data_IF_855674853960
#
_entry.id   IF_855674853960
#
_cell.length_a   1.000
_cell.length_b   1.000
_cell.length_c   1.000
_cell.angle_alpha   90.00
_cell.angle_beta   90.00
_cell.angle_gamma   90.00
#
_symmetry.space_group_name_H-M   'P 1'
#
loop_
_entity.id
_entity.type
_entity.pdbx_description
1 polymer ?
#
# COMPACT_ATOMS: atom_id res chain seq x y z
N UNK A 1 -1.93 21.56 -18.79
CA UNK A 1 -2.17 20.35 -19.49
C UNK A 1 -2.93 19.90 -18.60
N UNK A 2 -3.75 18.98 -18.71
CA UNK A 2 -4.11 18.11 -18.31
C UNK A 2 -3.60 17.00 -18.98
N UNK A 3 -3.32 15.63 -18.22
CA UNK A 3 -2.64 14.32 -18.96
C UNK A 3 -3.87 13.89 -18.23
N UNK A 4 -5.23 13.46 -19.39
CA UNK A 4 -5.97 12.43 -19.48
C UNK A 4 -5.57 10.75 -19.20
N UNK A 5 -5.71 10.27 -17.79
CA UNK A 5 -5.32 9.29 -17.51
C UNK A 5 -6.26 8.41 -17.86
N UNK A 6 -6.49 7.24 -18.69
CA UNK A 6 -7.28 6.26 -18.91
C UNK A 6 -7.89 5.95 -17.52
N UNK A 7 -9.15 5.45 -17.24
CA UNK A 7 -9.55 5.08 -16.19
C UNK A 7 -9.56 3.83 -16.15
N UNK A 8 -8.36 2.87 -15.48
CA UNK A 8 -7.81 2.27 -14.82
C UNK A 8 -8.66 2.05 -13.62
N UNK A 9 -9.92 1.34 -13.64
CA UNK A 9 -10.29 0.91 -12.60
C UNK A 9 -9.63 0.27 -11.38
N UNK A 10 -9.04 0.86 -10.34
CA UNK A 10 -8.21 -0.09 -9.35
C UNK A 10 -8.81 -0.66 -8.49
N UNK A 11 -8.81 -2.34 -8.78
CA UNK A 11 -9.60 -3.26 -8.32
C UNK A 11 -9.39 -3.23 -6.91
N UNK A 12 -10.68 -3.34 -6.43
CA UNK A 12 -10.58 -3.08 -4.48
C UNK A 12 -10.75 -4.83 -4.21
N UNK A 13 -9.85 -5.31 -3.57
CA UNK A 13 -10.07 -6.18 -2.65
C UNK A 13 -9.80 -6.42 -1.31
N UNK A 14 -10.44 -7.55 -0.73
CA UNK A 14 -10.51 -7.95 1.00
C UNK A 14 -8.60 -8.08 1.24
N UNK A 15 -8.37 -8.12 2.49
CA UNK A 15 -7.11 -7.88 2.79
C UNK A 15 -6.92 -9.36 3.02
N UNK A 16 -7.69 -10.78 3.03
CA UNK A 16 -7.51 -11.89 2.68
C UNK A 16 -7.17 -12.41 1.83
N UNK A 17 -7.06 -11.80 0.77
CA UNK A 17 -6.69 -11.47 -0.31
C UNK A 17 -4.96 -11.62 -0.81
N UNK A 18 -4.47 -10.86 -0.40
CA UNK A 18 -2.87 -10.17 -0.36
C UNK A 18 -1.89 -11.67 -0.34
N UNK A 19 -2.79 -12.93 0.72
CA UNK A 19 -1.46 -14.18 1.50
C UNK A 19 -1.94 -15.09 -0.13
N UNK A 20 -2.46 -14.69 -1.06
CA UNK A 20 -2.40 -15.38 -2.55
C UNK A 20 -1.22 -14.50 -3.64
N UNK A 21 -1.37 -13.05 -3.15
CA UNK A 21 -0.66 -12.51 -4.13
C UNK A 21 0.57 -12.58 -4.39
N UNK A 22 1.11 -12.17 -5.81
CA UNK A 22 2.51 -12.12 -6.16
C UNK A 22 3.12 -10.52 -6.27
N UNK A 23 4.34 -10.14 -5.72
CA UNK A 23 5.24 -8.94 -5.92
C UNK A 23 6.25 -9.16 -6.66
N UNK A 24 6.29 -8.16 -7.34
CA UNK A 24 7.65 -8.29 -8.10
C UNK A 24 8.99 -8.05 -6.91
N UNK A 25 10.16 -8.23 -7.44
CA UNK A 25 10.97 -8.22 -6.55
C UNK A 25 11.51 -6.50 -6.86
N UNK A 26 11.61 -5.79 -7.33
CA UNK A 26 11.80 -4.19 -7.19
C UNK A 26 10.56 -3.39 -6.88
N UNK A 27 11.40 -2.54 -7.02
CA UNK A 27 10.48 -1.28 -6.52
C UNK A 27 9.29 -0.45 -7.47
N UNK A 28 8.08 -0.62 -7.09
CA UNK A 28 7.11 -0.22 -7.82
C UNK A 28 6.99 1.63 -8.16
N UNK A 29 7.67 2.05 -7.65
CA UNK A 29 8.41 3.49 -7.33
C UNK A 29 9.52 3.65 -8.17
N UNK A 30 10.23 4.24 -8.95
CA UNK A 30 10.91 4.43 -9.82
C UNK A 30 11.77 6.01 -9.22
N UNK A 31 11.13 6.88 -8.97
CA UNK A 31 11.62 8.00 -8.02
C UNK A 31 11.73 7.86 -6.48
N UNK A 32 12.64 8.35 -6.14
CA UNK A 32 13.41 8.16 -4.93
C UNK A 32 12.43 9.49 -4.06
N UNK A 33 11.94 10.31 -4.26
CA UNK A 33 10.92 11.58 -3.31
C UNK A 33 9.81 10.82 -3.14
N UNK A 34 9.34 9.91 -4.22
CA UNK A 34 8.24 9.03 -3.81
C UNK A 34 7.96 7.57 -2.85
N UNK A 35 9.58 7.56 -3.53
CA UNK A 35 9.58 6.40 -1.95
C UNK A 35 9.83 6.91 -0.57
N UNK A 36 10.25 7.65 -0.43
CA UNK A 36 10.47 8.92 0.96
C UNK A 36 9.27 9.02 1.49
N UNK A 37 8.21 9.51 0.36
CA UNK A 37 6.81 10.54 1.15
C UNK A 37 6.33 8.94 1.44
N UNK A 38 6.40 7.93 0.09
CA UNK A 38 5.75 6.37 0.81
C UNK A 38 6.35 5.82 2.34
N UNK A 39 7.59 6.32 2.58
CA UNK A 39 8.30 5.46 3.88
C UNK A 39 7.01 6.53 5.38
N UNK A 40 7.76 7.88 4.48
CA UNK A 40 6.54 8.53 5.91
C UNK A 40 5.17 8.86 5.99
N UNK A 41 4.59 7.69 5.03
CA UNK A 41 2.70 7.76 4.92
C UNK A 41 2.94 6.69 5.42
N UNK A 42 3.47 5.47 5.19
CA UNK A 42 3.59 3.76 6.67
C UNK A 42 3.76 4.12 7.72
N UNK A 43 4.65 5.36 8.29
CA UNK A 43 5.43 5.40 9.31
C UNK A 43 3.84 6.23 10.47
N UNK A 44 3.04 7.15 9.27
CA UNK A 44 1.72 7.67 9.63
C UNK A 44 0.80 6.64 9.81
N UNK A 45 0.60 5.79 8.77
CA UNK A 45 -0.62 5.08 8.91
C UNK A 45 -0.71 3.80 10.18
N UNK A 46 0.85 3.64 10.36
CA UNK A 46 1.44 2.99 11.55
C UNK A 46 1.13 3.63 12.93
N UNK A 47 0.93 4.78 13.41
CA UNK A 47 0.74 5.91 14.23
C UNK A 47 -0.82 5.69 14.06
N UNK A 48 -1.72 5.71 13.24
CA UNK A 48 -3.14 6.05 13.08
C UNK A 48 -3.92 4.61 13.26
N UNK A 49 -3.31 3.68 12.95
CA UNK A 49 -4.09 2.33 13.05
C UNK A 49 -3.42 1.89 14.64
N UNK A 50 -2.38 1.94 15.25
CA UNK A 50 -2.08 1.99 16.79
C UNK A 50 -2.70 2.65 17.89
N UNK A 51 -3.07 3.97 17.36
CA UNK A 51 -3.77 4.89 18.43
C UNK A 51 -5.08 5.19 18.16
N UNK A 52 -5.75 5.27 17.04
CA UNK A 52 -7.11 5.18 16.66
C UNK A 52 -7.98 3.67 15.67
N UNK A 53 -7.32 2.72 15.73
CA UNK A 53 -7.45 1.71 15.06
C UNK A 53 -8.39 1.96 13.92
N UNK A 54 -7.98 3.07 13.05
CA UNK A 54 -8.57 3.21 11.96
C UNK A 54 -8.39 2.29 10.86
N UNK A 55 -9.39 2.50 9.89
CA UNK A 55 -8.97 1.87 8.25
C UNK A 55 -8.40 3.12 7.67
N UNK A 56 -7.52 2.68 6.26
CA UNK A 56 -6.87 3.69 5.39
C UNK A 56 -6.85 2.74 4.63
N UNK A 57 -6.86 3.37 3.27
CA UNK A 57 -6.89 2.95 1.95
C UNK A 57 -5.59 2.71 1.66
N UNK A 58 -5.16 1.62 1.10
CA UNK A 58 -3.27 1.47 0.43
C UNK A 58 -3.77 0.91 -0.50
N UNK A 59 -3.08 1.96 -1.49
CA UNK A 59 -2.92 1.34 -3.13
C UNK A 59 -1.43 0.52 -3.21
N UNK A 60 -1.58 -0.50 -4.25
CA UNK A 60 -0.28 -1.43 -4.87
C UNK A 60 -0.13 -2.03 -5.67
N UNK A 61 1.07 -2.50 -6.03
CA UNK A 61 0.59 -3.19 -7.49
C UNK A 61 1.41 -4.48 -7.18
N UNK A 62 0.83 -5.31 -7.76
CA UNK A 62 0.96 -6.88 -7.61
C UNK A 62 2.37 -6.79 -8.73
N UNK A 63 2.83 -8.35 -9.08
CA UNK A 63 3.68 -8.37 -9.75
C UNK A 63 3.13 -8.83 -11.52
N UNK A 64 2.46 -9.27 -12.21
CA UNK A 64 1.75 -8.66 -13.18
C UNK A 64 1.19 -7.30 -13.67
N UNK A 65 1.52 -6.84 -12.63
CA UNK A 65 1.99 -4.47 -12.58
C UNK A 65 0.04 -4.32 -12.25
N UNK A 66 -0.51 -4.83 -12.32
CA UNK A 66 -1.92 -4.93 -11.84
C UNK A 66 -2.11 -3.89 -10.92
N UNK A 67 -2.48 -2.55 -10.82
CA UNK A 67 -3.02 -1.82 -9.11
C UNK A 67 -4.41 -2.40 -8.63
N UNK A 68 -3.90 -2.53 -7.30
CA UNK A 68 -4.75 -3.03 -6.43
C UNK A 68 -4.56 -2.29 -5.07
N UNK A 69 -6.31 -1.95 -4.54
CA UNK A 69 -6.58 -0.86 -3.19
C UNK A 69 -7.26 -2.11 -2.40
N UNK A 70 -6.75 -2.14 -0.97
CA UNK A 70 -7.23 -2.72 0.14
C UNK A 70 -7.43 -1.59 0.83
N UNK A 71 -8.98 -1.78 1.82
CA UNK A 71 -8.88 -1.09 2.91
C UNK A 71 -8.27 -1.40 4.38
N UNK A 72 -7.51 -0.89 4.95
CA UNK A 72 -7.35 -1.81 6.43
C UNK A 72 -6.67 -0.86 7.65
N UNK A 73 -6.22 -1.75 8.69
CA UNK A 73 -5.68 -0.99 9.79
C UNK A 73 -3.96 -1.48 9.44
N UNK A 74 -3.14 -0.33 9.41
CA UNK A 74 -1.56 -0.66 9.15
C UNK A 74 -0.96 -0.64 10.95
N UNK A 75 -0.44 -2.41 11.60
CA UNK A 75 -0.27 -2.11 12.99
C UNK A 75 1.43 -1.68 12.89
N UNK A 76 2.36 -1.96 11.95
CA UNK A 76 3.68 -1.89 12.26
C UNK A 76 3.90 -1.60 10.28
N UNK A 77 5.16 -0.84 10.45
CA UNK A 77 6.04 -0.43 8.97
C UNK A 77 7.44 -0.83 9.36
N UNK A 78 7.76 -1.87 9.10
CA UNK A 78 9.50 -1.71 8.89
C UNK A 78 10.06 -1.44 7.64
N UNK A 79 11.39 -1.86 7.28
CA UNK A 79 12.54 -1.38 6.09
C UNK A 79 11.35 -1.98 4.86
N UNK A 80 10.82 -3.34 4.88
CA UNK A 80 10.82 -4.38 3.72
C UNK A 80 9.22 -4.33 3.77
N UNK A 81 8.08 -4.61 4.98
CA UNK A 81 6.64 -4.67 5.03
C UNK A 81 6.15 -3.82 5.83
N UNK A 82 4.95 -3.96 5.86
CA UNK A 82 3.53 -3.04 6.36
C UNK A 82 3.22 -4.61 6.92
N UNK A 83 2.74 -4.63 8.16
CA UNK A 83 2.16 -5.46 9.01
C UNK A 83 0.79 -5.09 9.11
N UNK A 84 -0.18 -5.49 8.68
CA UNK A 84 -1.49 -5.37 8.68
C UNK A 84 -2.32 -6.14 9.62
N UNK A 85 -3.64 -5.55 10.24
CA UNK A 85 -4.37 -6.11 10.85
C UNK A 85 -5.07 -7.61 10.57
N UNK A 86 -4.82 -8.65 11.60
CA UNK A 86 -4.88 -10.55 11.26
C UNK A 86 -3.64 -10.72 10.96
N UNK A 87 -2.36 -10.24 11.14
CA UNK A 87 -1.02 -10.80 10.73
C UNK A 87 -0.35 -10.64 9.22
N UNK A 88 -1.33 -9.86 8.64
CA UNK A 88 -1.21 -9.97 6.82
C UNK A 88 0.41 -9.52 6.97
N UNK A 89 1.01 -9.83 5.89
CA UNK A 89 2.24 -8.63 4.96
C UNK A 89 1.95 -8.13 4.09
N UNK A 90 2.25 -7.14 3.57
CA UNK A 90 2.32 -6.23 2.59
C UNK A 90 3.97 -5.65 1.96
N UNK A 91 4.73 -6.22 1.15
CA UNK A 91 6.06 -5.50 0.62
C UNK A 91 4.98 -3.55 0.57
N UNK A 92 6.58 -3.19 1.51
CA UNK A 92 6.44 -1.61 1.26
C UNK A 92 6.91 -1.43 -0.41
N UNK A 93 8.13 -2.36 -1.00
CA UNK A 93 8.47 -1.88 -2.86
C UNK A 93 7.17 -2.00 -3.20
N UNK A 94 6.28 -2.95 -2.75
CA UNK A 94 4.73 -2.87 -3.38
C UNK A 94 3.60 -1.78 -3.34
N UNK A 95 3.62 -0.73 -2.23
CA UNK A 95 2.82 -0.09 -2.15
C UNK A 95 3.20 1.43 -3.06
N UNK A 96 1.61 1.96 -3.64
CA UNK A 96 2.09 3.22 -4.59
C UNK A 96 1.88 4.34 -3.65
N UNK A 97 0.89 4.14 -2.56
CA UNK A 97 0.78 5.19 -1.47
C UNK A 97 -0.85 5.19 -0.41
N UNK A 98 -1.02 5.57 0.06
CA UNK A 98 -2.22 5.94 1.21
C UNK A 98 -2.91 7.00 1.02
N UNK A 99 -4.20 6.52 1.19
CA UNK A 99 -5.26 7.28 1.23
C UNK A 99 -5.69 7.43 2.44
N UNK A 100 -6.05 8.70 3.62
CA UNK A 100 -5.93 8.68 4.85
C UNK A 100 -7.41 9.66 4.99
N UNK A 101 -8.53 9.10 5.13
CA UNK A 101 -10.05 9.68 5.63
C UNK A 101 -9.62 10.54 7.10
#
# INVERSE_FOLDING_TARGET
MYFSHPTTTVEIIEKEELASMHFAAGDVLTDQAARQRRRVDADRATTLGNAYHGKLEIYFQTADGAAKRVATTVWAADGDHLTLKSGLALPLRAVLGFDFY
#
